data_IF_072005544411
#
_entry.id   IF_072005544411
#
_cell.length_a   1.000
_cell.length_b   1.000
_cell.length_c   1.000
_cell.angle_alpha   90.00
_cell.angle_beta   90.00
_cell.angle_gamma   90.00
#
_symmetry.space_group_name_H-M   'P 1'
#
loop_
_entity.id
_entity.type
_entity.pdbx_description
1 polymer ?
#
# COMPACT_ATOMS: atom_id res chain seq x y z
N UNK A 1 -4.34 -4.76 5.45
CA UNK A 1 -2.93 -4.73 6.80
C UNK A 1 -3.72 -4.29 7.97
N UNK A 2 -3.30 -4.68 9.33
CA UNK A 2 -3.43 -4.53 10.52
C UNK A 2 -2.14 -3.55 11.38
N UNK A 3 -2.08 -2.72 11.73
CA UNK A 3 -1.02 -1.70 12.74
C UNK A 3 -0.48 -2.89 13.13
N UNK A 4 0.43 -2.80 13.39
CA UNK A 4 1.59 -3.62 14.52
C UNK A 4 1.05 -3.68 15.94
N UNK A 5 1.26 -2.40 16.16
CA UNK A 5 0.90 -2.29 17.67
C UNK A 5 -0.63 -1.38 18.23
N UNK A 6 -1.13 -0.78 16.97
CA UNK A 6 -2.53 -0.03 17.21
C UNK A 6 -3.40 -0.88 16.33
N UNK A 7 -4.50 -1.09 17.52
CA UNK A 7 -5.55 -2.34 17.53
C UNK A 7 -6.48 -1.86 16.41
N UNK A 8 -6.79 -0.74 16.35
CA UNK A 8 -7.87 -0.30 15.90
C UNK A 8 -7.29 0.66 14.73
N UNK A 9 -6.10 0.66 14.11
CA UNK A 9 -5.67 1.16 12.84
C UNK A 9 -5.41 -0.07 11.92
N UNK A 10 -5.71 0.21 10.59
CA UNK A 10 -5.89 -0.73 9.70
C UNK A 10 -5.63 -0.13 8.33
N UNK A 11 -5.21 -0.90 7.52
CA UNK A 11 -4.74 -0.33 6.00
C UNK A 11 -5.09 -1.00 5.05
N UNK A 12 -5.89 -0.33 3.93
CA UNK A 12 -6.51 -1.19 2.43
C UNK A 12 -5.80 -0.52 1.47
N UNK A 13 -5.83 -1.11 0.14
CA UNK A 13 -5.11 -0.22 -0.93
C UNK A 13 -6.06 -1.50 -1.66
N UNK A 14 -7.39 -0.07 -2.11
CA UNK A 14 -8.51 -1.27 -3.19
C UNK A 14 -8.47 -1.27 -4.46
N UNK A 15 -8.77 -2.43 -4.86
CA UNK A 15 -8.62 -2.25 -6.67
C UNK A 15 -10.34 -2.19 -7.28
N UNK A 16 -10.40 -1.96 -8.54
CA UNK A 16 -11.74 -1.29 -8.96
C UNK A 16 -13.05 -2.54 -8.90
N UNK A 17 -12.91 -4.08 -9.22
CA UNK A 17 -13.57 -4.94 -8.88
C UNK A 17 -13.05 -6.32 -9.73
N UNK A 18 -13.57 -7.02 -9.31
CA UNK A 18 -13.17 -8.42 -9.45
C UNK A 18 -12.91 -8.93 -11.10
N UNK A 19 -13.09 -8.12 -12.24
CA UNK A 19 -13.07 -8.23 -13.47
C UNK A 19 -11.57 -7.11 -13.67
N UNK A 20 -11.72 -6.19 -12.83
CA UNK A 20 -11.05 -5.22 -13.07
C UNK A 20 -9.84 -4.80 -12.09
N UNK A 21 -8.57 -5.62 -12.27
CA UNK A 21 -7.64 -5.71 -10.87
C UNK A 21 -6.87 -4.35 -11.13
N UNK A 22 -7.08 -3.28 -11.77
CA UNK A 22 -6.74 -1.93 -11.53
C UNK A 22 -6.85 -1.24 -10.23
N UNK A 23 -5.59 -0.55 -9.81
CA UNK A 23 -6.14 0.41 -8.77
C UNK A 23 -7.51 1.57 -8.95
N UNK A 24 -8.24 2.02 -8.27
CA UNK A 24 -9.20 2.60 -7.85
C UNK A 24 -9.20 3.88 -8.57
N UNK A 25 -9.79 4.69 -9.54
CA UNK A 25 -9.18 5.48 -10.39
C UNK A 25 -8.27 5.67 -10.97
N UNK A 26 -7.21 4.82 -11.03
CA UNK A 26 -6.07 4.68 -11.51
C UNK A 26 -5.20 5.32 -10.94
N UNK A 27 -5.14 5.17 -9.61
CA UNK A 27 -4.28 5.77 -8.67
C UNK A 27 -4.08 4.88 -7.50
N UNK A 28 -2.56 4.80 -7.10
CA UNK A 28 -1.99 4.21 -5.88
C UNK A 28 -2.78 5.24 -4.78
N UNK A 29 -3.76 4.20 -3.81
CA UNK A 29 -4.04 5.25 -2.81
C UNK A 29 -4.14 4.01 -1.59
N UNK A 30 -3.50 3.89 -0.68
CA UNK A 30 -4.13 3.39 0.55
C UNK A 30 -4.77 4.04 1.43
N UNK A 31 -5.64 3.30 1.72
CA UNK A 31 -6.50 3.82 2.91
C UNK A 31 -6.02 3.60 4.18
N UNK A 32 -6.50 4.87 5.09
CA UNK A 32 -6.02 4.39 6.76
C UNK A 32 -7.69 4.29 7.48
N UNK A 33 -7.89 3.61 8.36
CA UNK A 33 -8.96 3.66 9.31
C UNK A 33 -8.04 3.41 10.46
N UNK A 34 -8.61 4.46 11.97
CA UNK A 34 -7.78 4.38 13.34
C UNK A 34 -9.00 4.34 14.12
N UNK A 35 -10.08 3.79 13.10
CA UNK A 35 -11.79 3.17 14.10
C UNK A 35 -11.98 1.86 13.39
N UNK A 36 -10.91 0.63 13.51
CA UNK A 36 -11.39 -0.70 12.93
C UNK A 36 -12.38 -0.76 11.57
N UNK A 37 -12.52 0.37 11.09
CA UNK A 37 -13.42 0.72 9.60
C UNK A 37 -14.12 1.23 9.43
N UNK A 38 -14.47 2.07 10.25
CA UNK A 38 -15.73 2.74 10.52
C UNK A 38 -15.47 3.98 9.74
N UNK A 39 -14.10 4.71 9.45
CA UNK A 39 -14.16 6.02 8.91
C UNK A 39 -12.73 5.56 8.21
N UNK A 40 -12.59 6.25 7.42
CA UNK A 40 -11.51 6.32 6.27
C UNK A 40 -11.21 7.36 5.69
N UNK A 41 -9.92 7.28 5.45
CA UNK A 41 -8.49 8.94 5.04
C UNK A 41 -7.87 7.81 3.82
N UNK A 42 -7.62 8.79 2.52
CA UNK A 42 -7.01 8.50 1.95
C UNK A 42 -5.60 9.20 1.92
N UNK A 43 -4.82 7.98 1.67
CA UNK A 43 -2.93 8.24 2.39
C UNK A 43 -2.37 8.23 0.86
N UNK A 44 -1.80 9.47 -0.01
CA UNK A 44 -1.59 9.09 -1.24
C UNK A 44 -0.41 10.16 -1.46
N UNK A 45 0.07 11.03 -0.62
CA UNK A 45 1.39 11.64 -0.60
C UNK A 45 2.36 11.20 -1.12
N UNK A 46 3.27 11.67 -2.18
CA UNK A 46 4.54 11.43 -3.00
C UNK A 46 4.18 10.33 -3.62
N UNK A 47 2.86 9.33 -3.75
CA UNK A 47 2.73 8.32 -4.75
C UNK A 47 2.89 8.34 -6.03
N UNK A 48 2.56 7.79 -7.28
CA UNK A 48 2.40 8.15 -8.34
C UNK A 48 1.34 9.10 -9.16
N UNK A 49 0.97 10.16 -9.29
CA UNK A 49 0.20 10.39 -9.85
C UNK A 49 -0.90 10.38 -10.99
N UNK A 50 -0.05 10.05 -11.89
CA UNK A 50 -0.77 9.48 -13.23
C UNK A 50 -1.35 8.21 -13.53
N UNK A 51 -1.76 7.54 -14.49
CA UNK A 51 -3.03 6.75 -14.10
C UNK A 51 -2.18 5.31 -14.27
N UNK A 52 -2.36 4.62 -13.07
CA UNK A 52 -1.43 3.32 -12.56
C UNK A 52 -2.54 2.20 -13.13
N UNK A 53 -1.32 1.21 -13.64
CA UNK A 53 -2.36 0.20 -13.71
C UNK A 53 -2.29 -1.46 -13.29
N UNK A 54 -0.66 -1.21 -12.74
CA UNK A 54 -0.40 -2.63 -11.99
C UNK A 54 -1.29 -2.51 -10.56
N UNK A 55 -1.67 -4.02 -10.46
CA UNK A 55 -2.46 -4.67 -9.36
C UNK A 55 -0.91 -4.40 -8.20
N UNK A 56 -1.44 -4.23 -6.60
CA UNK A 56 -0.86 -4.70 -5.85
C UNK A 56 -1.55 -5.70 -5.37
N UNK A 57 -0.72 -7.46 -4.85
CA UNK A 57 -0.89 -7.95 -4.80
C UNK A 57 -1.96 -8.07 -2.82
N UNK A 58 -2.50 -8.98 -2.70
CA UNK A 58 -2.70 -9.07 -1.23
C UNK A 58 -1.51 -9.25 -0.43
N UNK A 59 -0.38 -9.85 -0.63
CA UNK A 59 0.45 -10.46 0.32
C UNK A 59 1.98 -9.22 -0.24
N UNK A 60 1.74 -8.63 -1.06
CA UNK A 60 2.66 -7.58 -1.77
C UNK A 60 2.57 -6.27 -0.68
N UNK A 61 1.53 -6.50 -0.02
CA UNK A 61 1.42 -5.53 1.28
C UNK A 61 1.72 -5.41 2.49
N UNK A 62 2.02 -4.89 3.16
CA UNK A 62 2.49 -5.37 4.61
C UNK A 62 2.67 -3.78 5.52
N UNK A 63 2.54 -4.19 6.83
CA UNK A 63 2.69 -3.07 7.96
C UNK A 63 3.26 -3.63 9.26
N UNK A 64 4.33 -3.25 9.59
CA UNK A 64 5.40 -3.83 10.27
C UNK A 64 5.93 -2.64 11.46
N UNK A 65 6.88 -3.15 12.09
CA UNK A 65 7.48 -1.59 13.04
C UNK A 65 8.77 -1.22 11.87
N UNK A 66 8.84 -1.90 10.78
CA UNK A 66 9.73 -1.12 9.92
C UNK A 66 8.40 -0.24 9.02
N UNK A 67 7.39 0.31 9.30
CA UNK A 67 6.30 0.89 8.59
C UNK A 67 5.69 0.14 7.30
N UNK A 68 5.10 0.59 6.53
CA UNK A 68 4.19 0.39 5.50
C UNK A 68 4.61 0.13 4.61
N UNK A 69 4.70 -0.85 3.80
CA UNK A 69 5.30 -1.51 1.97
C UNK A 69 3.87 -1.82 1.53
N UNK A 70 4.00 -1.05 -0.03
CA UNK A 70 3.46 -1.90 -0.68
C UNK A 70 4.37 -2.28 -2.14
N UNK A 71 4.03 -3.32 -2.43
CA UNK A 71 5.00 -3.67 -4.42
C UNK A 71 3.65 -3.94 -5.35
N UNK A 72 4.01 -3.66 -6.06
CA UNK A 72 3.54 -3.97 -7.96
C UNK A 72 3.54 -4.68 -8.51
N UNK A 73 3.22 -5.22 -9.51
CA UNK A 73 3.02 -5.88 -10.44
C UNK A 73 3.91 -5.86 -11.44
N UNK A 74 4.69 -4.33 -11.63
CA UNK A 74 5.36 -3.46 -12.77
C UNK A 74 6.45 -3.42 -11.91
N UNK A 75 7.37 -3.90 -10.85
CA UNK A 75 8.17 -4.22 -10.25
C UNK A 75 9.04 -2.88 -9.19
N UNK A 76 7.71 -2.00 -8.77
CA UNK A 76 8.31 -1.09 -8.24
C UNK A 76 7.86 -1.65 -6.41
N UNK A 77 8.59 -0.62 -5.43
CA UNK A 77 8.33 -1.38 -4.20
C UNK A 77 7.91 0.49 -3.49
N UNK A 78 7.11 0.39 -2.92
CA UNK A 78 6.95 1.63 -2.12
C UNK A 78 6.98 1.69 -0.77
N UNK A 79 7.22 2.71 -0.36
CA UNK A 79 7.17 2.59 1.24
C UNK A 79 6.37 3.92 2.25
N UNK A 80 5.91 3.77 3.17
CA UNK A 80 6.00 4.77 4.32
C UNK A 80 6.36 4.90 5.59
N UNK A 81 6.71 5.61 6.24
CA UNK A 81 7.37 5.32 7.58
C UNK A 81 6.66 6.22 8.61
N UNK A 82 5.57 6.83 8.25
CA UNK A 82 4.67 7.58 9.20
C UNK A 82 3.38 7.53 8.52
N UNK A 83 2.94 5.76 8.71
CA UNK A 83 1.56 5.74 8.40
C UNK A 83 0.91 5.92 7.54
N UNK A 84 0.99 6.03 6.26
CA UNK A 84 1.00 6.07 5.10
C UNK A 84 1.23 7.55 4.93
N UNK A 85 1.19 8.60 5.99
CA UNK A 85 1.14 10.33 5.49
C UNK A 85 1.91 10.98 4.22
N UNK A 86 3.41 9.82 4.33
CA UNK A 86 4.01 10.27 2.92
C UNK A 86 4.70 8.90 2.59
N UNK A 87 5.00 8.60 0.83
CA UNK A 87 5.63 7.77 0.33
C UNK A 87 6.99 7.78 -0.07
N UNK A 88 7.50 7.25 -0.35
CA UNK A 88 8.62 6.86 -1.06
C UNK A 88 8.83 5.74 -1.83
N UNK A 89 9.02 5.86 -3.10
CA UNK A 89 10.08 4.64 -3.53
C UNK A 89 11.37 4.06 -3.51
N UNK A 90 11.12 2.80 -2.77
CA UNK A 90 12.65 2.26 -2.34
C UNK A 90 13.10 1.09 -3.20
N UNK A 91 12.43 0.68 -4.38
CA UNK A 91 12.61 -0.08 -5.25
C UNK A 91 11.96 0.10 -6.40
N UNK A 92 12.61 -0.17 -7.86
CA UNK A 92 12.11 -0.42 -8.82
C UNK A 92 12.83 -1.30 -9.95
N UNK A 93 12.10 -1.41 -11.24
CA UNK A 93 12.79 -2.02 -12.09
C UNK A 93 13.00 -3.91 -11.77
N UNK A 94 12.26 -4.05 -10.43
CA UNK A 94 11.76 -5.48 -10.69
C UNK A 94 10.74 -6.62 -11.21
N UNK A 95 11.19 -7.88 -11.47
CA UNK A 95 10.09 -8.16 -11.29
C UNK A 95 8.88 -8.01 -10.98
N UNK A 96 7.73 -8.70 -11.12
CA UNK A 96 6.68 -8.74 -10.54
C UNK A 96 6.50 -9.40 -8.96
N UNK A 97 5.98 -8.30 -8.11
CA UNK A 97 6.39 -8.03 -6.56
C UNK A 97 5.34 -8.84 -6.07
N UNK A 98 5.46 -10.35 -6.07
CA UNK A 98 4.18 -11.02 -5.83
C UNK A 98 3.98 -10.99 -3.96
N UNK A 99 4.91 -10.74 -3.58
CA UNK A 99 5.29 -10.38 -1.56
C UNK A 99 5.88 -9.41 -1.09
N UNK A 100 5.63 -8.78 -0.14
CA UNK A 100 6.50 -8.08 0.50
C UNK A 100 6.48 -8.17 2.48
N UNK A 101 7.88 -8.49 2.75
CA UNK A 101 7.86 -8.71 4.67
C UNK A 101 8.98 -7.22 4.69
N UNK A 102 8.51 -7.03 6.02
CA UNK A 102 9.54 -6.17 6.48
C UNK A 102 10.32 -5.96 8.06
N UNK A 103 11.33 -5.75 7.92
CA UNK A 103 11.79 -6.26 9.45
C UNK A 103 12.43 -4.98 9.84
N UNK A 104 12.32 -4.93 11.19
CA UNK A 104 13.64 -3.98 11.96
C UNK A 104 14.51 -5.14 12.23
N UNK A 105 15.96 -5.08 12.16
CA UNK A 105 17.08 -5.69 12.49
C UNK A 105 17.87 -5.21 13.65
#
# INVERSE_FOLDING_TARGET
>A
MAHPSRPDTVYVLPLTADVDRTPVDHRYRVYRSDDAGASWQPCSTGLPEGPVYATVLRDAMTASEAGLFFGTRDGEVHCSRDDGETWSTVARHLPDVLTVRAAVL
#
